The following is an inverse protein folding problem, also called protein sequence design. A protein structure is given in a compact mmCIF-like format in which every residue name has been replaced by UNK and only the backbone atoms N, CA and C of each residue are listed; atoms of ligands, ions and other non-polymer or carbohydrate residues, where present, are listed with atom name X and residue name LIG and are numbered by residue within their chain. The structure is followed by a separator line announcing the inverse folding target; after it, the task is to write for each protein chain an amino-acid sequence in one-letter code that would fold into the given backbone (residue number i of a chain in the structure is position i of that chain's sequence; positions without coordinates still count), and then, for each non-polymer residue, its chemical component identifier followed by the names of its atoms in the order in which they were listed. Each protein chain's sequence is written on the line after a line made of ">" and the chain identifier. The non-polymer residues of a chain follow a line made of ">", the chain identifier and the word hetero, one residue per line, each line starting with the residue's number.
data_IF_796157377037
#
_entry.id   IF_796157377037
#
_cell.length_a   1.000
_cell.length_b   1.000
_cell.length_c   1.000
_cell.angle_alpha   90.00
_cell.angle_beta   90.00
_cell.angle_gamma   90.00
#
_symmetry.space_group_name_H-M   'P 1'
#
loop_
_entity.id
_entity.type
_entity.pdbx_description
1 polymer ?
#
# COMPACT_ATOMS: atom_id res chain seq x y z
N UNK A 1 17.64 14.98 33.82
CA UNK A 1 17.70 14.01 32.14
C UNK A 1 16.54 13.57 32.29
N UNK A 2 15.37 14.39 31.15
CA UNK A 2 14.36 13.89 30.98
C UNK A 2 13.94 14.54 29.46
N UNK A 3 14.40 15.68 29.28
CA UNK A 3 14.13 16.73 27.88
C UNK A 3 14.51 15.63 26.55
N UNK A 4 16.09 14.80 26.30
CA UNK A 4 16.75 14.17 25.50
C UNK A 4 16.02 12.63 25.51
N UNK A 5 15.56 12.56 26.53
CA UNK A 5 14.15 10.91 26.32
C UNK A 5 13.04 11.27 25.59
N UNK A 6 12.00 12.34 26.38
CA UNK A 6 10.98 13.15 25.58
C UNK A 6 11.81 13.51 24.05
N UNK A 7 12.59 13.95 23.15
CA UNK A 7 12.86 14.24 21.94
C UNK A 7 13.27 12.70 21.29
N UNK A 8 13.53 12.24 22.09
CA UNK A 8 13.65 10.33 21.00
C UNK A 8 12.81 9.73 20.84
N UNK A 9 11.90 9.52 21.78
CA UNK A 9 10.17 9.14 21.85
C UNK A 9 9.62 9.45 20.46
N UNK A 10 9.59 10.86 20.48
CA UNK A 10 9.08 11.61 19.50
C UNK A 10 9.28 11.31 18.49
N UNK A 11 10.54 11.59 17.90
CA UNK A 11 11.30 10.75 16.74
C UNK A 11 11.23 9.61 16.27
N UNK A 12 10.89 8.93 17.34
CA UNK A 12 10.98 7.51 16.98
C UNK A 12 9.46 7.28 16.90
N UNK A 13 8.32 8.20 17.49
CA UNK A 13 7.01 8.28 17.04
C UNK A 13 7.08 8.62 15.55
N UNK A 14 7.20 9.45 15.14
CA UNK A 14 7.08 10.34 13.92
C UNK A 14 8.22 9.45 12.55
N UNK A 15 9.11 8.51 13.08
CA UNK A 15 9.56 7.60 12.19
C UNK A 15 8.51 6.25 11.56
N UNK A 16 8.22 6.06 13.19
CA UNK A 16 6.72 4.80 12.61
C UNK A 16 5.61 5.30 11.86
N UNK A 17 5.13 6.61 12.50
CA UNK A 17 4.35 7.25 11.34
C UNK A 17 4.75 7.16 9.97
N UNK A 18 5.74 7.77 9.71
CA UNK A 18 6.37 7.80 8.23
C UNK A 18 6.08 6.46 7.62
N UNK A 19 7.09 5.88 8.44
CA UNK A 19 7.24 4.57 7.49
C UNK A 19 6.35 3.41 7.49
N UNK A 20 4.83 3.37 7.89
CA UNK A 20 3.46 3.06 7.70
C UNK A 20 3.21 3.77 6.69
N UNK A 21 2.98 5.20 6.80
CA UNK A 21 2.82 5.71 5.13
C UNK A 21 3.12 5.43 4.15
N UNK A 22 4.98 5.55 4.14
CA UNK A 22 5.63 5.03 2.57
C UNK A 22 5.37 3.36 2.21
N UNK A 23 4.62 2.98 3.72
CA UNK A 23 4.60 1.41 2.88
C UNK A 23 3.32 1.62 2.47
N UNK A 24 2.22 1.93 2.87
CA UNK A 24 0.93 2.19 2.44
C UNK A 24 1.02 2.90 0.93
N UNK A 25 1.84 3.90 0.65
CA UNK A 25 1.75 4.22 -0.62
C UNK A 25 2.39 3.82 -1.79
N UNK A 26 3.66 2.86 -1.27
CA UNK A 26 4.33 1.70 -1.71
C UNK A 26 4.05 0.61 -2.18
N UNK A 27 2.52 0.38 -1.49
CA UNK A 27 1.76 -0.89 -1.60
C UNK A 27 0.76 -0.82 -2.37
N UNK A 28 -0.18 0.63 -2.13
CA UNK A 28 -1.04 0.36 -2.91
C UNK A 28 -1.41 1.95 -3.81
N UNK A 29 -0.93 2.82 -3.64
CA UNK A 29 -0.82 3.90 -4.44
C UNK A 29 0.01 4.30 -5.86
N UNK A 30 -0.52 3.98 -6.98
CA UNK A 30 -0.06 4.22 -8.58
C UNK A 30 -0.63 5.09 -9.30
N UNK A 31 0.25 5.64 -9.66
CA UNK A 31 -0.16 7.18 -10.78
C UNK A 31 -1.11 6.17 -11.90
N UNK A 32 -0.23 5.21 -12.42
CA UNK A 32 -1.55 4.23 -13.81
C UNK A 32 -0.76 2.98 -13.63
N UNK A 33 -1.92 2.08 -13.65
CA UNK A 33 -1.36 0.45 -14.14
C UNK A 33 -2.36 -0.29 -15.07
N UNK A 34 -2.09 -0.67 -16.27
CA UNK A 34 -3.03 -1.91 -16.61
C UNK A 34 -3.19 -2.94 -15.45
N UNK A 35 -4.57 -3.63 -15.83
CA UNK A 35 -5.04 -5.15 -15.07
C UNK A 35 -4.05 -6.10 -15.28
N UNK A 36 -2.99 -6.18 -16.26
CA UNK A 36 -2.44 -7.31 -16.93
C UNK A 36 -1.23 -6.76 -16.02
N UNK A 37 -0.82 -5.97 -15.72
CA UNK A 37 0.41 -5.68 -15.06
C UNK A 37 0.60 -5.93 -13.82
N UNK A 38 -0.19 -6.67 -13.00
CA UNK A 38 -0.58 -6.68 -12.00
C UNK A 38 0.52 -7.87 -10.84
N UNK A 39 1.06 -8.95 -11.88
CA UNK A 39 2.40 -9.59 -11.37
C UNK A 39 3.50 -8.54 -11.51
N UNK A 40 3.85 -8.59 -12.69
CA UNK A 40 5.11 -7.52 -13.13
C UNK A 40 5.03 -6.05 -11.46
N UNK A 41 4.04 -5.31 -11.20
CA UNK A 41 4.07 -4.85 -9.99
C UNK A 41 4.47 -5.11 -8.82
N UNK A 42 4.06 -6.26 -8.76
CA UNK A 42 3.42 -6.56 -7.58
C UNK A 42 5.30 -7.19 -6.89
N UNK A 43 5.42 -7.74 -8.00
CA UNK A 43 6.88 -7.98 -7.89
C UNK A 43 8.32 -6.74 -7.52
N UNK A 44 7.87 -6.25 -8.78
CA UNK A 44 8.94 -4.96 -8.51
C UNK A 44 8.92 -3.87 -7.32
N UNK A 45 7.96 -3.84 -6.50
CA UNK A 45 7.12 -3.31 -5.62
C UNK A 45 7.65 -4.02 -4.31
N UNK A 46 7.90 -5.57 -4.64
CA UNK A 46 7.76 -6.34 -3.60
C UNK A 46 7.04 -6.79 -2.65
N UNK A 47 6.07 -6.69 -2.86
CA UNK A 47 4.52 -6.72 -2.13
C UNK A 47 4.44 -7.78 -1.54
N UNK A 48 4.52 -8.94 -0.48
CA UNK A 48 4.81 -9.76 0.10
C UNK A 48 3.42 -10.25 0.96
N UNK A 49 2.99 -11.21 1.54
CA UNK A 49 2.07 -11.56 2.17
C UNK A 49 2.87 -12.05 3.30
N UNK A 50 2.40 -12.94 4.59
CA UNK A 50 2.77 -12.95 5.47
C UNK A 50 3.96 -14.04 5.43
N UNK A 51 5.12 -14.14 6.07
CA UNK A 51 6.35 -14.92 6.16
C UNK A 51 7.23 -14.70 4.55
N UNK A 52 6.76 -13.90 4.11
CA UNK A 52 7.66 -13.60 2.63
C UNK A 52 6.82 -14.28 1.37
N UNK A 53 5.50 -14.89 1.42
CA UNK A 53 4.97 -15.53 0.43
C UNK A 53 4.17 -14.77 -0.31
N UNK A 54 3.52 -15.03 -0.81
CA UNK A 54 2.54 -14.27 -2.14
C UNK A 54 1.47 -13.58 -1.17
N UNK A 55 1.17 -12.35 -1.28
CA UNK A 55 0.35 -11.71 -0.90
C UNK A 55 -1.50 -12.33 -1.71
N UNK A 56 -2.06 -12.77 -0.97
CA UNK A 56 -3.48 -13.12 -1.62
C UNK A 56 -3.82 -12.03 -2.84
N UNK A 57 -4.55 -10.98 -1.93
CA UNK A 57 -5.33 -9.92 -2.72
C UNK A 57 -4.45 -8.79 -2.42
N UNK A 58 -4.02 -7.56 -3.28
CA UNK A 58 -3.52 -6.23 -3.10
C UNK A 58 -4.37 -5.14 -4.17
N UNK A 59 -4.94 -4.24 -3.66
CA UNK A 59 -5.91 -3.73 -4.28
C UNK A 59 -4.47 -2.23 -4.59
N UNK A 60 -4.85 -1.55 -5.87
CA UNK A 60 -4.20 -0.58 -6.30
C UNK A 60 -4.98 1.08 -6.26
N UNK A 61 -4.80 1.59 -5.81
CA UNK A 61 -5.67 2.74 -6.26
C UNK A 61 -4.92 3.98 -7.17
N UNK A 62 -5.58 4.05 -8.67
CA UNK A 62 -5.04 4.75 -9.57
C UNK A 62 -4.87 6.78 -9.34
N UNK A 63 -4.03 6.71 -9.85
CA UNK A 63 -4.31 8.35 -9.78
C UNK A 63 -4.83 8.94 -8.47
N UNK A 64 -4.19 8.48 -7.14
CA UNK A 64 -4.89 8.79 -6.17
C UNK A 64 -4.28 9.47 -5.05
N UNK A 65 -3.09 9.50 -5.51
CA UNK A 65 -2.33 10.20 -4.35
C UNK A 65 -2.59 11.48 -3.41
N UNK A 66 -3.11 13.01 -4.17
CA UNK A 66 -3.66 13.83 -3.24
C UNK A 66 -4.90 13.25 -3.21
N UNK A 67 -5.42 12.50 -3.23
CA UNK A 67 -6.93 12.35 -2.53
C UNK A 67 -6.66 11.68 -1.37
N UNK A 68 -5.86 10.40 -1.54
CA UNK A 68 -5.80 9.84 0.27
C UNK A 68 -5.12 10.79 1.09
N UNK A 69 -4.07 11.88 0.93
CA UNK A 69 -3.77 12.64 1.58
C UNK A 69 -4.64 13.27 2.03
N UNK A 70 -6.05 13.92 1.38
CA UNK A 70 -7.02 14.55 1.41
C UNK A 70 -7.87 14.37 2.61
N UNK A 71 -8.05 12.47 2.39
CA UNK A 71 -8.86 11.83 3.25
C UNK A 71 -8.69 12.01 4.62
N UNK A 72 -6.88 11.60 4.65
CA UNK A 72 -6.08 11.83 6.19
C UNK A 72 -5.69 13.23 7.15
N UNK A 73 -5.84 14.39 5.78
CA UNK A 73 -5.69 15.51 6.09
C UNK A 73 -7.24 16.15 6.95
N UNK A 74 -8.08 16.10 5.73
CA UNK A 74 -9.67 16.56 6.51
C UNK A 74 -10.35 14.85 6.82
N UNK A 75 -11.25 15.51 7.75
CA UNK A 75 -12.31 14.87 8.01
C UNK A 75 -12.28 13.83 9.21
N UNK A 76 -13.19 14.39 10.56
CA UNK A 76 -13.37 13.28 11.30
C UNK A 76 -14.32 12.19 10.84
N UNK A 77 -14.08 11.17 10.77
CA UNK A 77 -15.08 9.73 10.71
C UNK A 77 -14.93 9.01 9.20
N UNK A 78 -15.65 7.98 8.82
CA UNK A 78 -15.60 7.52 7.25
C UNK A 78 -16.76 8.15 6.44
N UNK A 79 -15.95 8.36 5.56
CA UNK A 79 -16.73 9.04 3.81
C UNK A 79 -16.44 7.76 3.11
N UNK A 80 -17.43 7.88 2.32
CA UNK A 80 -17.79 6.78 1.02
C UNK A 80 -16.75 7.80 -0.24
N UNK A 81 -15.93 7.55 -0.46
CA UNK A 81 -15.02 7.83 -1.50
C UNK A 81 -14.56 7.08 -2.55
N UNK A 82 -14.97 7.09 -3.80
CA UNK A 82 -14.97 6.57 -4.56
C UNK A 82 -13.20 6.01 -5.83
N UNK A 83 -12.87 5.27 -5.83
CA UNK A 83 -11.21 5.01 -6.43
C UNK A 83 -11.22 4.34 -7.79
N UNK A 84 -10.85 4.58 -8.55
CA UNK A 84 -10.53 3.71 -9.73
C UNK A 84 -9.36 2.94 -9.23
N UNK A 85 -9.58 1.47 -8.99
CA UNK A 85 -8.90 0.23 -8.72
C UNK A 85 -8.35 -0.25 -9.55
N UNK A 86 -7.49 -1.27 -9.37
CA UNK A 86 -7.26 -2.47 -9.86
C UNK A 86 -6.89 -3.69 -8.69
N UNK A 87 -7.37 -4.44 -8.98
CA UNK A 87 -7.30 -5.66 -7.72
C UNK A 87 -6.68 -6.78 -8.36
N UNK A 88 -5.82 -6.79 -7.88
CA UNK A 88 -4.51 -8.29 -8.35
C UNK A 88 -4.50 -9.34 -6.74
N UNK A 89 -4.83 -10.40 -7.72
CA UNK A 89 -5.51 -11.54 -7.00
C UNK A 89 -4.49 -12.37 -7.56
N UNK A 90 -3.69 -13.28 -6.22
CA UNK A 90 -2.84 -14.59 -6.88
C UNK A 90 -3.39 -15.65 -7.08
N UNK A 91 -3.18 -16.12 -8.31
CA UNK A 91 -3.60 -17.47 -8.76
C UNK A 91 -2.77 -18.44 -8.07
N UNK A 92 -2.90 -19.24 -7.30
CA UNK A 92 -3.09 -20.47 -6.67
C UNK A 92 -2.99 -21.45 -7.51
N UNK A 93 -3.75 -21.55 -8.92
CA UNK A 93 -3.81 -22.78 -10.03
C UNK A 93 -2.56 -22.21 -11.09
N UNK A 94 -2.42 -21.12 -11.05
CA UNK A 94 -1.17 -20.86 -12.46
C UNK A 94 0.01 -21.55 -12.12
N UNK A 95 0.50 -22.65 -13.20
CA UNK A 95 2.21 -22.55 -13.11
C UNK A 95 3.20 -22.04 -13.32
N UNK A 96 2.91 -20.74 -13.49
CA UNK A 96 3.70 -19.82 -13.16
C UNK A 96 4.10 -19.40 -11.71
N UNK A 97 4.89 -19.61 -10.59
CA UNK A 97 4.97 -18.88 -9.47
C UNK A 97 4.40 -17.47 -9.28
N UNK A 98 4.22 -16.71 -8.25
CA UNK A 98 3.68 -15.70 -7.67
C UNK A 98 2.99 -15.09 -9.02
N UNK A 99 2.16 -15.70 -9.71
CA UNK A 99 1.44 -15.44 -10.84
C UNK A 99 0.10 -14.43 -10.12
N UNK A 100 -0.70 -13.09 -10.98
CA UNK A 100 -1.20 -12.52 -9.92
C UNK A 100 -2.29 -12.22 -11.76
N UNK A 101 -3.65 -12.26 -11.16
CA UNK A 101 -4.77 -11.61 -12.43
C UNK A 101 -4.82 -10.57 -11.90
N UNK A 102 -6.17 -9.47 -13.13
CA UNK A 102 -7.19 -8.66 -12.43
C UNK A 102 -8.28 -9.73 -11.96
N UNK A 103 -9.07 -9.21 -11.09
CA UNK A 103 -10.32 -9.56 -11.21
C UNK A 103 -11.34 -8.04 -10.56
#
# INVERSE_FOLDING_TARGET
>A
MKTPFVCLLLGLLSAVELSASLDFYQKHVIENMQPDECTTVMQTRHIKGLFGGCKKVNTFLLGAHQKVQDICAGISGQKIVNFNVVVCKHDDSSLHPNYYNNE
#
